data_IF_520535515960
#
_entry.id   IF_520535515960
#
_cell.length_a   1.000
_cell.length_b   1.000
_cell.length_c   1.000
_cell.angle_alpha   90.00
_cell.angle_beta   90.00
_cell.angle_gamma   90.00
#
_symmetry.space_group_name_H-M   'P 1'
#
loop_
_entity.id
_entity.type
_entity.pdbx_description
1 polymer ?
#
# COMPACT_ATOMS: atom_id res chain seq x y z
N UNK A 1 -7.58 35.02 48.71
CA UNK A 1 -7.29 35.02 47.28
C UNK A 1 -5.59 34.63 46.60
N UNK A 2 -4.66 34.83 47.29
CA UNK A 2 -3.76 34.23 47.51
C UNK A 2 -3.57 33.23 47.77
N UNK A 3 -4.22 32.25 48.46
CA UNK A 3 -3.90 31.06 48.97
C UNK A 3 -4.20 29.99 48.10
N UNK A 4 -5.16 30.17 47.44
CA UNK A 4 -6.07 29.17 46.33
C UNK A 4 -4.77 29.14 44.85
N UNK A 5 -3.68 30.09 44.83
CA UNK A 5 -2.98 29.97 43.82
C UNK A 5 -1.61 29.00 44.61
N UNK A 6 -1.58 29.16 45.33
CA UNK A 6 -0.10 28.30 46.33
C UNK A 6 -0.98 26.70 45.78
N UNK A 7 -2.42 26.35 46.31
CA UNK A 7 -2.90 25.45 45.98
C UNK A 7 -2.69 24.73 44.64
N UNK A 8 -2.90 24.99 43.61
CA UNK A 8 -3.46 25.03 42.04
C UNK A 8 -2.23 24.48 41.73
N UNK A 9 -0.84 25.56 42.20
CA UNK A 9 0.43 25.15 41.29
C UNK A 9 0.82 23.86 42.02
N UNK A 10 0.82 23.25 43.35
CA UNK A 10 1.09 21.96 43.84
C UNK A 10 0.61 20.94 43.10
N UNK A 11 -0.83 20.69 42.46
CA UNK A 11 -1.45 20.01 42.11
C UNK A 11 -0.63 19.96 40.25
N UNK A 12 -0.47 20.53 39.96
CA UNK A 12 0.14 21.22 38.35
C UNK A 12 1.73 20.84 38.08
N UNK A 13 2.66 20.55 39.00
CA UNK A 13 3.73 19.80 38.85
C UNK A 13 4.17 18.65 39.23
N UNK A 14 3.02 17.49 40.02
CA UNK A 14 3.20 16.49 40.01
C UNK A 14 2.24 15.68 38.89
N UNK A 15 1.68 16.31 37.84
CA UNK A 15 1.17 15.66 36.59
C UNK A 15 2.01 16.39 35.43
N UNK A 16 2.74 16.68 35.32
CA UNK A 16 3.99 16.98 33.99
C UNK A 16 5.08 16.33 34.39
N UNK A 17 5.56 15.28 35.42
CA UNK A 17 6.63 14.40 35.32
C UNK A 17 5.62 13.16 35.10
N UNK A 18 5.13 13.04 36.09
CA UNK A 18 4.51 11.64 35.84
C UNK A 18 3.72 11.59 34.39
N UNK A 19 3.12 12.17 33.71
CA UNK A 19 2.88 11.76 32.12
C UNK A 19 3.58 11.69 31.03
N UNK A 20 4.69 12.31 31.32
CA UNK A 20 6.22 12.28 30.49
C UNK A 20 6.58 10.63 31.21
N UNK A 21 6.50 10.62 31.98
CA UNK A 21 7.26 8.99 32.39
C UNK A 21 6.57 8.20 32.35
N UNK A 22 4.62 8.08 31.94
CA UNK A 22 4.29 7.12 31.48
C UNK A 22 4.41 6.98 30.08
N UNK A 23 4.40 8.18 29.33
CA UNK A 23 4.39 8.16 27.86
C UNK A 23 5.66 7.57 27.50
N UNK A 24 6.58 8.27 28.37
CA UNK A 24 7.95 7.30 27.81
C UNK A 24 7.65 5.40 28.22
N UNK A 25 7.39 5.04 29.27
CA UNK A 25 6.97 4.03 29.86
C UNK A 25 6.18 2.57 28.66
N UNK A 26 5.42 3.94 28.26
CA UNK A 26 4.64 2.81 26.84
C UNK A 26 5.11 2.97 25.82
N UNK A 27 5.82 3.87 25.21
CA UNK A 27 6.42 3.93 24.07
C UNK A 27 7.26 2.64 23.94
N UNK A 28 8.24 2.39 25.22
CA UNK A 28 9.34 1.40 25.45
C UNK A 28 8.11 0.29 25.09
N UNK A 29 7.45 -0.03 25.58
CA UNK A 29 6.57 -1.59 25.93
C UNK A 29 6.24 -1.36 24.09
N UNK A 30 5.53 -0.67 23.81
CA UNK A 30 4.97 -0.69 22.82
C UNK A 30 5.93 -1.10 21.27
N UNK A 31 6.86 0.39 21.07
CA UNK A 31 7.94 -0.11 20.23
C UNK A 31 8.40 -1.41 19.36
N UNK A 32 8.82 -2.52 20.29
CA UNK A 32 9.34 -3.46 20.44
C UNK A 32 8.38 -4.84 19.46
N UNK A 33 7.14 -4.38 19.89
CA UNK A 33 5.92 -5.59 19.39
C UNK A 33 5.73 -4.80 17.92
N UNK A 34 5.13 -3.39 17.61
CA UNK A 34 4.84 -2.53 16.16
C UNK A 34 5.92 -2.80 15.54
N UNK A 35 7.51 -2.59 16.26
CA UNK A 35 8.32 -2.78 15.17
C UNK A 35 8.52 -4.21 14.37
N UNK A 36 8.31 -5.35 15.26
CA UNK A 36 8.44 -6.40 14.64
C UNK A 36 7.39 -7.06 14.05
N UNK A 37 6.22 -6.41 13.93
CA UNK A 37 5.04 -6.56 13.25
C UNK A 37 5.25 -6.00 11.71
N UNK A 38 5.69 -4.58 12.07
CA UNK A 38 5.97 -4.06 10.78
C UNK A 38 7.12 -4.51 9.96
N UNK A 39 8.11 -5.02 10.50
CA UNK A 39 9.29 -5.81 9.75
C UNK A 39 8.55 -7.25 9.20
N UNK A 40 7.60 -7.92 9.86
CA UNK A 40 6.62 -8.50 9.30
C UNK A 40 5.92 -8.66 7.89
N UNK A 41 5.13 -7.55 7.83
CA UNK A 41 4.25 -6.67 7.46
C UNK A 41 5.21 -6.01 5.78
N UNK A 42 6.24 -5.71 6.21
CA UNK A 42 7.67 -5.61 5.06
C UNK A 42 8.32 -6.47 4.48
N UNK A 43 8.49 -7.69 5.00
CA UNK A 43 8.99 -8.98 4.09
C UNK A 43 7.81 -9.20 3.70
N UNK A 44 6.24 -9.50 3.81
CA UNK A 44 5.32 -10.28 3.40
C UNK A 44 4.67 -9.63 1.84
N UNK A 45 5.09 -8.03 2.38
CA UNK A 45 4.75 -7.31 1.32
C UNK A 45 5.91 -7.48 0.05
N UNK A 46 6.57 -7.11 0.43
CA UNK A 46 8.31 -7.60 -0.79
C UNK A 46 7.97 -8.71 -1.44
N UNK A 47 8.05 -9.79 -0.57
CA UNK A 47 7.55 -11.28 -1.05
C UNK A 47 6.56 -11.22 -2.49
N UNK A 48 5.39 -10.32 -2.31
CA UNK A 48 3.96 -10.42 -2.57
C UNK A 48 4.35 -9.75 -4.23
N UNK A 49 5.19 -8.38 -3.55
CA UNK A 49 5.83 -7.49 -4.58
C UNK A 49 6.83 -8.35 -5.82
N UNK A 50 7.75 -8.95 -5.02
CA UNK A 50 8.97 -9.49 -5.57
C UNK A 50 8.38 -10.84 -6.31
N UNK A 51 7.36 -11.37 -6.27
CA UNK A 51 7.04 -13.03 -6.96
C UNK A 51 6.19 -12.45 -7.56
N UNK A 52 5.15 -10.98 -7.15
CA UNK A 52 4.36 -10.81 -8.69
C UNK A 52 4.92 -9.60 -9.65
N UNK A 53 6.36 -9.10 -9.64
CA UNK A 53 6.88 -8.56 -10.45
C UNK A 53 7.83 -9.92 -10.85
N UNK A 54 8.17 -11.02 -10.57
CA UNK A 54 8.89 -11.75 -11.43
C UNK A 54 7.89 -12.62 -12.48
N UNK A 55 7.04 -12.85 -11.80
CA UNK A 55 5.92 -13.83 -12.61
C UNK A 55 5.39 -12.68 -13.95
N UNK A 56 4.95 -11.71 -13.91
CA UNK A 56 5.18 -10.64 -14.90
C UNK A 56 6.54 -10.64 -15.65
N UNK A 57 7.77 -10.58 -15.35
CA UNK A 57 8.50 -10.59 -15.89
C UNK A 57 8.53 -11.27 -17.08
N UNK A 58 8.39 -13.21 -16.25
CA UNK A 58 8.76 -14.19 -17.03
C UNK A 58 7.67 -13.98 -18.32
N UNK A 59 6.35 -13.71 -17.91
CA UNK A 59 5.18 -13.45 -18.90
C UNK A 59 5.63 -12.69 -20.05
N UNK A 60 6.50 -11.67 -19.90
CA UNK A 60 6.75 -10.68 -20.45
C UNK A 60 7.62 -11.48 -22.12
N UNK A 61 8.88 -12.12 -21.30
CA UNK A 61 9.69 -12.80 -21.99
C UNK A 61 9.15 -13.93 -22.81
N UNK A 62 8.05 -14.34 -22.71
CA UNK A 62 7.27 -15.69 -22.96
C UNK A 62 6.68 -15.37 -24.00
N UNK A 63 5.81 -14.03 -24.09
CA UNK A 63 5.19 -13.16 -25.03
C UNK A 63 6.05 -12.70 -26.10
N UNK A 64 6.94 -12.70 -25.99
CA UNK A 64 8.37 -11.91 -26.75
C UNK A 64 8.64 -12.96 -27.27
N UNK A 65 8.75 -14.24 -27.26
CA UNK A 65 9.28 -15.43 -27.47
C UNK A 65 8.24 -16.48 -28.33
N UNK A 66 7.06 -15.70 -28.41
CA UNK A 66 5.81 -17.09 -28.89
C UNK A 66 4.27 -15.78 -30.19
N UNK A 67 4.48 -16.74 -31.13
CA UNK A 67 3.66 -16.16 -32.15
C UNK A 67 2.21 -16.35 -31.87
N UNK A 68 1.49 -15.65 -32.34
CA UNK A 68 0.21 -15.67 -31.92
C UNK A 68 -1.00 -16.78 -32.64
N UNK A 69 -1.24 -17.21 -31.26
CA UNK A 69 -3.05 -17.83 -32.27
C UNK A 69 -3.77 -18.14 -30.79
N UNK A 70 -3.11 -18.82 -30.08
CA UNK A 70 -4.41 -19.48 -28.73
C UNK A 70 -4.27 -19.03 -27.59
N UNK A 71 -3.97 -18.21 -26.60
CA UNK A 71 -3.35 -17.92 -25.32
C UNK A 71 -4.13 -16.91 -24.84
N UNK A 72 -5.27 -16.38 -25.26
CA UNK A 72 -5.81 -14.97 -24.80
C UNK A 72 -6.35 -15.40 -23.50
N UNK A 73 -7.15 -16.61 -23.05
CA UNK A 73 -8.19 -16.87 -21.83
C UNK A 73 -7.19 -17.12 -20.40
N UNK A 74 -5.96 -17.70 -20.96
CA UNK A 74 -4.87 -17.99 -19.59
C UNK A 74 -4.19 -16.80 -19.62
N UNK A 75 -3.76 -15.62 -20.35
CA UNK A 75 -2.88 -14.77 -20.48
C UNK A 75 -3.81 -13.87 -19.30
N UNK A 76 -5.67 -13.41 -19.55
CA UNK A 76 -6.06 -12.43 -19.07
C UNK A 76 -6.20 -12.86 -17.58
N UNK A 77 -6.33 -14.69 -17.08
CA UNK A 77 -6.64 -15.41 -15.90
C UNK A 77 -5.18 -15.03 -14.97
N UNK A 78 -4.48 -14.70 -15.58
CA UNK A 78 -2.90 -14.87 -14.72
C UNK A 78 -2.19 -13.36 -14.49
N UNK A 79 -2.96 -12.62 -15.44
CA UNK A 79 -2.81 -11.06 -15.52
C UNK A 79 -3.49 -10.84 -14.51
N UNK A 80 -4.93 -10.98 -14.19
CA UNK A 80 -5.82 -10.90 -13.05
C UNK A 80 -5.30 -11.25 -11.55
N UNK A 81 -4.63 -12.25 -11.13
CA UNK A 81 -4.23 -13.22 -10.36
C UNK A 81 -2.83 -12.34 -9.56
N UNK A 82 -2.05 -11.47 -10.60
CA UNK A 82 -0.70 -10.84 -10.27
C UNK A 82 -1.43 -9.63 -9.91
N UNK A 83 -2.47 -9.43 -11.05
CA UNK A 83 -2.97 -7.58 -10.45
C UNK A 83 -3.31 -7.48 -8.91
N UNK A 84 -3.76 -8.60 -8.28
CA UNK A 84 -4.57 -8.86 -7.26
C UNK A 84 -3.51 -9.08 -5.90
N UNK A 85 -2.64 -9.82 -6.39
CA UNK A 85 -1.70 -10.01 -5.17
C UNK A 85 -0.25 -8.95 -5.34
N UNK A 86 -0.37 -7.97 -6.29
CA UNK A 86 0.63 -6.61 -6.38
C UNK A 86 -0.72 -5.64 -5.31
N UNK A 87 -2.16 -5.37 -5.51
CA UNK A 87 -2.68 -4.87 -4.80
C UNK A 87 -2.95 -4.93 -3.84
N UNK A 88 -2.66 -6.18 -2.95
CA UNK A 88 -3.08 -6.73 -1.64
C UNK A 88 -1.57 -6.00 -1.19
N UNK A 89 -0.38 -6.49 -1.79
CA UNK A 89 0.75 -5.82 -1.23
C UNK A 89 0.88 -4.70 -0.89
N UNK A 90 0.28 -4.30 -1.95
CA UNK A 90 0.85 -2.36 -1.57
C UNK A 90 -0.80 -1.98 -0.60
N UNK A 91 -1.40 -2.60 0.01
CA UNK A 91 -2.56 -2.13 1.01
C UNK A 91 -1.81 -2.45 2.31
N UNK A 92 -1.07 -3.95 1.77
CA UNK A 92 -0.20 -3.95 3.37
C UNK A 92 1.07 -2.70 3.80
N UNK A 93 1.94 -2.35 2.71
CA UNK A 93 2.89 -1.37 2.60
C UNK A 93 2.33 -0.01 3.26
N UNK A 94 0.95 -0.21 2.85
CA UNK A 94 0.66 1.24 3.44
C UNK A 94 0.21 0.98 5.02
N UNK A 95 -0.57 -0.09 5.44
CA UNK A 95 -0.58 -0.55 6.45
C UNK A 95 0.58 -0.12 7.18
N UNK A 96 1.95 -1.24 6.91
CA UNK A 96 3.16 -1.02 8.08
C UNK A 96 3.56 0.82 8.12
N UNK A 97 3.53 0.95 7.10
CA UNK A 97 4.26 3.18 6.85
C UNK A 97 3.14 3.60 8.49
N UNK A 98 1.81 3.52 8.25
CA UNK A 98 0.72 3.88 9.04
C UNK A 98 1.47 3.85 10.58
N UNK A 99 1.53 2.34 10.79
CA UNK A 99 1.76 1.59 12.12
C UNK A 99 3.40 2.31 12.12
N UNK A 100 4.20 2.56 11.87
CA UNK A 100 5.26 3.30 12.13
C UNK A 100 5.27 4.54 12.59
N UNK A 101 3.84 5.16 11.63
CA UNK A 101 3.75 7.30 12.23
C UNK A 101 2.83 6.69 13.67
N UNK A 102 2.56 6.00 13.73
CA UNK A 102 1.53 6.12 15.17
C UNK A 102 2.59 5.90 16.61
N UNK A 103 3.63 5.50 16.49
CA UNK A 103 4.71 5.05 17.16
C UNK A 103 5.68 6.74 17.63
N UNK A 104 6.13 7.09 16.38
CA UNK A 104 6.94 8.20 15.90
C UNK A 104 6.27 9.07 15.31
N UNK A 105 5.20 9.91 15.65
CA UNK A 105 4.28 11.03 15.49
C UNK A 105 5.55 12.08 14.87
N UNK A 106 6.22 12.20 13.65
CA UNK A 106 6.98 13.05 13.18
C UNK A 106 6.28 13.74 12.39
N UNK A 107 6.24 14.78 11.90
CA UNK A 107 5.58 16.30 10.92
C UNK A 107 6.21 15.03 9.26
N UNK A 108 7.67 15.22 9.75
CA UNK A 108 7.95 14.90 8.20
C UNK A 108 7.79 13.50 7.75
N UNK A 109 7.62 12.70 9.06
CA UNK A 109 7.45 11.28 8.22
C UNK A 109 6.08 10.98 8.26
N UNK A 110 5.10 12.03 8.18
CA UNK A 110 3.94 11.84 7.96
C UNK A 110 3.74 12.45 6.29
N UNK A 111 4.99 13.51 6.28
CA UNK A 111 4.97 14.17 4.79
C UNK A 111 5.55 12.68 3.81
N UNK A 112 6.27 12.22 4.27
CA UNK A 112 6.73 11.25 3.42
C UNK A 112 5.73 10.10 3.18
N UNK A 113 5.04 9.29 3.91
CA UNK A 113 4.15 8.77 3.73
C UNK A 113 3.28 9.44 2.66
N UNK A 114 2.60 10.59 2.78
CA UNK A 114 1.33 11.19 2.28
C UNK A 114 2.05 11.41 0.53
N UNK A 115 3.12 11.57 0.50
CA UNK A 115 3.78 11.38 -0.61
C UNK A 115 4.62 10.43 -1.92
N UNK A 116 4.80 9.31 -1.14
CA UNK A 116 4.35 7.72 -1.13
C UNK A 116 2.76 7.31 -1.74
N UNK A 117 2.12 7.75 -1.15
CA UNK A 117 0.21 7.25 -1.37
C UNK A 117 -0.14 8.20 -2.11
N UNK A 118 0.43 9.20 -2.73
CA UNK A 118 0.26 10.50 -3.37
C UNK A 118 0.60 9.59 -5.22
N UNK A 119 2.30 9.24 -4.94
CA UNK A 119 2.64 8.73 -5.94
C UNK A 119 1.50 7.22 -6.51
N UNK A 120 1.81 6.66 -5.58
CA UNK A 120 0.97 5.07 -5.77
C UNK A 120 -0.85 5.62 -6.03
N UNK A 121 -1.48 6.53 -6.12
CA UNK A 121 -2.20 7.06 -6.42
C UNK A 121 -2.64 7.22 -7.80
N UNK A 122 -1.47 8.06 -8.60
CA UNK A 122 -1.11 8.58 -9.78
C UNK A 122 -0.74 7.55 -10.77
N UNK A 123 0.31 6.93 -9.98
CA UNK A 123 0.49 5.81 -10.74
C UNK A 123 -0.61 4.59 -11.16
N UNK A 124 -0.98 3.75 -10.18
CA UNK A 124 -2.55 3.17 -10.67
C UNK A 124 -3.17 3.87 -11.10
N UNK A 125 -3.50 4.97 -11.33
CA UNK A 125 -4.89 5.46 -12.19
C UNK A 125 -4.40 5.92 -13.37
N UNK A 126 -3.13 6.23 -13.90
CA UNK A 126 -2.52 6.10 -14.91
C UNK A 126 -2.59 4.64 -15.58
N UNK A 127 -2.12 3.69 -14.61
CA UNK A 127 -2.23 2.40 -15.36
C UNK A 127 -3.74 1.58 -16.03
N UNK A 128 -4.58 1.66 -14.40
CA UNK A 128 -5.79 1.72 -15.19
C UNK A 128 -6.48 1.84 -16.20
N UNK A 129 -6.44 2.85 -16.63
CA UNK A 129 -6.89 4.15 -17.67
C UNK A 129 -6.17 3.46 -19.11
N UNK A 130 -5.38 3.28 -19.09
CA UNK A 130 -4.39 2.27 -20.06
C UNK A 130 -4.59 1.13 -20.45
N UNK A 131 -5.40 0.62 -19.48
CA UNK A 131 -5.68 -0.62 -19.24
C UNK A 131 -7.10 -0.95 -19.65
N UNK A 132 -8.14 0.58 -19.23
CA UNK A 132 -9.62 1.00 -19.96
C UNK A 132 -9.32 0.78 -21.75
N UNK A 133 -8.34 1.65 -21.76
CA UNK A 133 -8.17 2.29 -23.20
C UNK A 133 -8.35 1.04 -24.22
N UNK A 134 -7.20 -0.36 -23.85
CA UNK A 134 -7.29 -1.29 -24.64
C UNK A 134 -8.46 -2.46 -24.84
N UNK A 135 -9.29 -2.50 -23.42
CA UNK A 135 -10.16 -3.50 -23.80
C UNK A 135 -11.17 -2.74 -24.16
N UNK A 136 -11.70 -1.85 -24.61
CA UNK A 136 -12.68 -1.46 -25.39
C UNK A 136 -12.03 -1.50 -26.78
N UNK A 137 -11.00 -1.32 -26.87
CA UNK A 137 -10.95 -1.71 -28.97
C UNK A 137 -11.04 -3.04 -28.70
N UNK A 138 -10.86 -3.72 -28.37
CA UNK A 138 -11.01 -5.67 -28.39
C UNK A 138 -12.81 -6.00 -28.32
N UNK A 139 -13.44 -5.22 -27.82
CA UNK A 139 -14.97 -5.21 -27.87
C UNK A 139 -15.45 -4.27 -28.87
N UNK A 140 -14.98 -3.52 -29.87
CA UNK A 140 -15.48 -3.20 -31.49
C UNK A 140 -15.32 -4.33 -32.57
N UNK A 141 -13.80 -4.55 -31.75
CA UNK A 141 -13.61 -5.62 -33.27
C UNK A 141 -14.53 -7.17 -33.20
N UNK A 142 -15.66 -7.60 -31.87
CA UNK A 142 -16.36 -8.38 -31.60
C UNK A 142 -17.92 -8.28 -32.51
N UNK A 143 -17.75 -7.04 -32.08
CA UNK A 143 -19.37 -6.60 -32.69
C UNK A 143 -19.32 -6.32 -34.40
N UNK A 144 -18.75 -5.79 -35.24
CA UNK A 144 -18.69 -6.18 -36.56
C UNK A 144 -18.11 -7.65 -37.31
N UNK A 145 -18.11 -8.38 -36.23
CA UNK A 145 -18.11 -9.55 -36.97
C UNK A 145 -19.70 -10.35 -36.89
N UNK A 146 -20.49 -9.93 -36.54
CA UNK A 146 -22.07 -10.43 -36.30
C UNK A 146 -22.77 -9.99 -37.38
N UNK A 147 -22.19 -9.23 -38.37
CA UNK A 147 -23.20 -8.63 -39.67
C UNK A 147 -22.35 -9.39 -41.18
N UNK A 148 -21.85 -10.34 -41.67
CA UNK A 148 -21.76 -11.14 -42.32
C UNK A 148 -23.30 -10.97 -43.53
N UNK A 149 -23.13 -10.74 -44.94
CA UNK A 149 -24.22 -10.78 -45.64
C UNK A 149 -24.98 -11.75 -45.45
N UNK A 150 -26.03 -11.57 -45.34
CA UNK A 150 -27.19 -12.90 -45.71
C UNK A 150 -27.28 -13.30 -46.49
#
# INVERSE_FOLDING_TARGET
MWILGYLKMTTTQEQGHTGQIIEQSFEQLLAPYVNFLTFGIDIAAGLIIGISSFLALISFFKILRKSTNEQTIDKETIRLRLARGMLLALDFEVGSDILKTILVPSVTELTILAVVVGIRIVLSWSLSKEIDRHSTIIKDHKGEKKIGPK
#
